data_IF_724988480970
#
_entry.id   IF_724988480970
#
_cell.length_a   1.000
_cell.length_b   1.000
_cell.length_c   1.000
_cell.angle_alpha   90.00
_cell.angle_beta   90.00
_cell.angle_gamma   90.00
#
_symmetry.space_group_name_H-M   'P 1'
#
loop_
_entity.id
_entity.type
_entity.pdbx_description
1 polymer ?
#
# COMPACT_ATOMS: atom_id res chain seq x y z
N UNK A 1 -3.46 5.93 6.60
CA UNK A 1 -2.70 6.90 6.52
C UNK A 1 -3.30 8.45 6.97
N UNK A 2 -2.28 9.34 6.82
CA UNK A 2 -2.70 10.72 7.41
C UNK A 2 -2.63 11.36 6.45
N UNK A 3 -3.47 12.62 5.55
CA UNK A 3 -3.61 13.44 4.80
C UNK A 3 -2.31 14.60 5.36
N UNK A 4 -1.08 14.75 4.48
CA UNK A 4 -0.08 15.69 4.20
C UNK A 4 -0.79 17.35 4.30
N UNK A 5 -1.83 17.26 3.69
CA UNK A 5 -2.04 18.45 3.52
C UNK A 5 -3.27 19.05 4.64
N UNK A 6 -4.63 17.99 4.60
CA UNK A 6 -5.38 18.58 6.10
C UNK A 6 -5.19 17.42 7.14
N UNK A 7 -4.36 16.86 7.72
CA UNK A 7 -4.19 16.47 8.35
C UNK A 7 -5.47 15.19 9.53
N UNK A 8 -6.16 14.85 8.44
CA UNK A 8 -7.34 14.15 8.97
C UNK A 8 -6.89 13.04 8.24
N UNK A 9 -7.42 11.75 8.79
CA UNK A 9 -7.37 9.86 8.16
C UNK A 9 -7.92 10.32 6.83
N UNK A 10 -7.32 9.46 5.78
CA UNK A 10 -7.32 8.91 4.38
C UNK A 10 -8.22 7.53 4.72
N UNK A 11 -9.16 7.27 3.55
CA UNK A 11 -9.43 6.30 3.45
C UNK A 11 -8.67 5.47 2.93
N UNK A 12 -8.99 3.45 3.29
CA UNK A 12 -8.35 2.65 2.01
C UNK A 12 -9.41 2.67 0.86
N UNK A 13 -8.76 3.27 0.21
CA UNK A 13 -9.73 3.24 -1.21
C UNK A 13 -9.67 1.75 -2.52
N UNK A 14 -8.23 1.94 -2.24
CA UNK A 14 -7.99 0.37 -2.67
C UNK A 14 -6.47 -0.11 -3.29
N UNK A 15 -6.88 -2.21 -3.09
CA UNK A 15 -5.46 -2.18 -3.26
C UNK A 15 -5.18 -2.68 -4.63
N UNK A 16 -3.60 -2.66 -4.50
CA UNK A 16 -3.53 -3.25 -6.45
C UNK A 16 -2.10 -4.27 -6.55
N UNK A 17 -1.95 -5.16 -6.81
CA UNK A 17 -1.20 -5.86 -7.38
C UNK A 17 -0.65 -5.53 -8.50
N UNK A 18 1.01 -4.82 -8.01
CA UNK A 18 1.81 -4.36 -8.79
C UNK A 18 3.11 -5.49 -9.29
N UNK A 19 2.85 -5.83 -10.61
CA UNK A 19 4.26 -7.06 -10.73
C UNK A 19 5.37 -6.24 -9.97
N UNK A 20 6.47 -6.34 -9.63
CA UNK A 20 7.71 -6.25 -8.94
C UNK A 20 8.69 -5.84 -10.28
N UNK A 21 8.88 -4.55 -10.15
CA UNK A 21 9.92 -3.54 -11.29
C UNK A 21 10.98 -3.01 -10.34
N UNK A 22 11.20 -3.00 -9.06
CA UNK A 22 12.69 -2.38 -8.38
C UNK A 22 12.85 -3.35 -7.69
N UNK A 23 13.87 -3.67 -7.43
CA UNK A 23 14.58 -4.87 -6.35
C UNK A 23 14.80 -4.19 -4.74
N UNK A 24 14.10 -3.43 -4.66
CA UNK A 24 13.78 -3.12 -2.91
C UNK A 24 12.54 -3.43 -2.77
N UNK A 25 11.51 -4.26 -3.77
CA UNK A 25 10.19 -4.66 -3.75
C UNK A 25 10.32 -6.47 -2.61
N UNK A 26 11.21 -7.28 -3.05
CA UNK A 26 11.86 -8.38 -2.70
C UNK A 26 11.11 -8.39 -1.34
N UNK A 27 11.66 -7.90 -0.30
CA UNK A 27 10.81 -8.08 0.93
C UNK A 27 9.09 -7.95 1.08
N UNK A 28 8.68 -7.63 0.02
CA UNK A 28 7.17 -7.65 0.24
C UNK A 28 6.90 -8.08 -1.29
N UNK A 29 7.14 -8.62 -1.70
CA UNK A 29 6.57 -9.78 -3.07
C UNK A 29 5.85 -10.85 -2.59
N UNK A 30 4.77 -10.93 -2.47
CA UNK A 30 3.85 -11.99 -2.44
C UNK A 30 3.62 -13.05 -3.45
N UNK A 31 4.55 -14.15 -3.29
CA UNK A 31 4.37 -14.86 -4.33
C UNK A 31 2.88 -15.60 -4.64
N UNK A 32 1.66 -15.48 -3.77
CA UNK A 32 1.19 -16.24 -4.21
C UNK A 32 -0.12 -15.52 -4.94
N UNK A 33 0.41 -14.25 -4.96
CA UNK A 33 -0.43 -12.98 -5.74
C UNK A 33 0.26 -12.68 -7.27
N UNK A 34 1.73 -12.95 -7.09
CA UNK A 34 2.49 -12.88 -8.49
C UNK A 34 2.92 -11.29 -8.28
N UNK A 35 3.20 -10.53 -7.20
CA UNK A 35 4.14 -9.42 -7.39
C UNK A 35 3.71 -8.50 -5.47
N UNK A 36 3.70 -7.44 -5.44
CA UNK A 36 3.63 -6.56 -4.30
C UNK A 36 2.44 -5.85 -4.04
N UNK A 37 1.48 -5.70 -3.02
CA UNK A 37 0.37 -4.89 -2.96
C UNK A 37 0.61 -3.62 -2.81
N UNK A 38 0.20 -2.78 -3.49
CA UNK A 38 -0.03 -1.46 -3.33
C UNK A 38 -1.33 -0.44 -3.03
N UNK A 39 -1.32 -0.38 -1.60
CA UNK A 39 -2.65 0.50 -1.04
C UNK A 39 -2.66 1.88 -1.40
N UNK A 40 -4.21 2.31 -2.21
CA UNK A 40 -4.20 3.75 -2.35
C UNK A 40 -5.06 3.85 -0.81
N UNK A 41 -4.67 5.01 -0.46
CA UNK A 41 -5.55 6.39 0.18
C UNK A 41 -6.15 7.16 -0.11
N UNK A 42 -7.15 7.97 -0.20
CA UNK A 42 -7.72 8.61 -0.75
C UNK A 42 -8.39 9.82 0.68
N UNK A 43 -7.66 10.81 0.73
CA UNK A 43 -8.26 12.16 1.46
C UNK A 43 -9.93 12.76 1.49
N UNK A 44 -10.81 12.19 2.17
CA UNK A 44 -11.92 12.49 1.87
C UNK A 44 -12.10 14.12 2.06
N UNK A 45 -11.19 14.70 2.15
CA UNK A 45 -11.47 16.72 2.72
C UNK A 45 -10.87 16.94 1.26
N UNK A 46 -9.70 16.67 0.73
CA UNK A 46 -9.35 17.22 -0.54
C UNK A 46 -9.28 16.77 -1.54
N UNK A 47 -9.45 15.37 -1.71
CA UNK A 47 -9.74 14.22 -2.81
C UNK A 47 -8.35 13.63 -2.91
N UNK A 48 -6.75 14.32 -2.15
CA UNK A 48 -5.71 13.95 -2.63
C UNK A 48 -5.68 12.41 -2.35
N UNK A 49 -4.72 11.91 -3.15
CA UNK A 49 -4.60 10.30 -3.14
C UNK A 49 -3.11 9.67 -3.25
N UNK A 50 -2.86 9.13 -1.93
CA UNK A 50 -1.91 8.46 -1.79
C UNK A 50 -1.11 6.98 -1.79
N UNK A 51 0.20 6.62 -2.14
CA UNK A 51 -0.12 5.03 -2.21
C UNK A 51 1.15 4.61 -0.99
N UNK A 52 0.83 3.41 -0.59
CA UNK A 52 2.43 2.75 0.30
C UNK A 52 1.75 1.54 0.20
N UNK A 53 3.06 1.12 0.19
CA UNK A 53 3.40 -0.54 -0.06
C UNK A 53 2.69 -1.03 0.88
N UNK A 54 2.10 -2.05 0.75
CA UNK A 54 0.77 -2.77 1.93
C UNK A 54 3.06 -3.69 2.48
N UNK A 55 2.94 -3.86 3.42
CA UNK A 55 3.51 -4.81 4.06
C UNK A 55 3.16 -6.40 4.21
N UNK A 56 2.94 -7.20 3.28
CA UNK A 56 2.94 -8.56 4.08
C UNK A 56 3.58 -9.29 5.30
N UNK A 57 2.67 -9.16 6.22
CA UNK A 57 3.23 -9.66 7.65
C UNK A 57 3.08 -11.28 7.20
N UNK A 58 4.33 -11.76 6.42
CA UNK A 58 4.37 -13.02 6.14
C UNK A 58 6.02 -13.10 7.05
N UNK A 59 5.60 -12.52 8.64
CA UNK A 59 6.24 -12.92 9.33
C UNK A 59 6.01 -13.84 10.35
N UNK A 60 4.64 -13.94 10.58
CA UNK A 60 3.95 -14.67 11.51
C UNK A 60 4.02 -16.32 11.31
N UNK A 61 4.69 -17.68 11.67
CA UNK A 61 5.08 -18.68 11.73
C UNK A 61 6.20 -18.72 12.76
N UNK A 62 5.38 -19.20 14.26
CA UNK A 62 6.65 -19.60 15.09
C UNK A 62 6.60 -21.01 14.98
#
# INVERSE_FOLDING_TARGET
MICPDCGVPMNHHADKVRKETHPDDASAFDSALGGVIEEFHTCPQCGKTESRRAFNNAGSSG
#
